data_IF_818184792371
#
_entry.id   IF_818184792371
#
_cell.length_a   1.000
_cell.length_b   1.000
_cell.length_c   1.000
_cell.angle_alpha   90.00
_cell.angle_beta   90.00
_cell.angle_gamma   90.00
#
_symmetry.space_group_name_H-M   'P 1'
#
loop_
_entity.id
_entity.type
_entity.pdbx_description
1 polymer ?
#
# COMPACT_ATOMS: atom_id res chain seq x y z
N UNK A 1 -24.93 24.34 -7.56
CA UNK A 1 -23.28 24.64 -7.50
C UNK A 1 -22.53 23.33 -7.99
N UNK A 2 -21.47 22.93 -8.63
CA UNK A 2 -21.06 21.39 -8.80
C UNK A 2 -19.90 21.63 -7.70
N UNK A 3 -19.87 20.18 -7.25
CA UNK A 3 -18.73 20.09 -5.60
C UNK A 3 -17.15 20.04 -6.65
N UNK A 4 -16.81 21.32 -5.86
CA UNK A 4 -15.09 20.79 -6.88
C UNK A 4 -14.63 19.08 -6.31
N UNK A 5 -14.39 18.72 -6.90
CA UNK A 5 -13.38 16.88 -6.53
C UNK A 5 -12.14 17.45 -7.15
N UNK A 6 -11.37 17.42 -6.16
CA UNK A 6 -9.65 17.73 -6.51
C UNK A 6 -9.54 15.99 -7.02
N UNK A 7 -8.10 16.75 -7.71
CA UNK A 7 -7.58 14.54 -7.92
C UNK A 7 -7.41 14.01 -6.77
N UNK A 8 -6.83 15.03 -5.73
CA UNK A 8 -6.66 14.23 -4.36
C UNK A 8 -7.95 13.19 -3.85
N UNK A 9 -8.98 14.20 -4.05
CA UNK A 9 -10.10 13.28 -3.80
C UNK A 9 -10.58 12.13 -4.50
N UNK A 10 -10.17 12.13 -6.02
CA UNK A 10 -10.17 10.86 -6.93
C UNK A 10 -9.04 9.79 -6.28
N UNK A 11 -8.12 10.20 -6.26
CA UNK A 11 -7.24 9.39 -5.57
C UNK A 11 -7.45 8.58 -4.29
N UNK A 12 -8.08 9.44 -3.06
CA UNK A 12 -8.27 8.57 -1.93
C UNK A 12 -9.36 7.87 -2.07
N UNK A 13 -10.22 8.42 -3.09
CA UNK A 13 -11.32 7.58 -3.26
C UNK A 13 -11.20 6.20 -3.92
N UNK A 14 -10.36 6.49 -5.10
CA UNK A 14 -9.54 5.16 -5.43
C UNK A 14 -8.74 4.11 -4.74
N UNK A 15 -8.03 4.32 -3.98
CA UNK A 15 -7.46 3.74 -3.10
C UNK A 15 -8.01 2.61 -2.18
N UNK A 16 -8.96 3.74 -1.69
CA UNK A 16 -10.22 3.40 -0.42
C UNK A 16 -10.98 2.35 -1.26
N UNK A 17 -11.60 2.12 -2.53
CA UNK A 17 -12.52 1.31 -3.09
C UNK A 17 -11.57 -0.13 -2.83
N UNK A 18 -9.87 0.14 -3.99
CA UNK A 18 -9.09 -1.01 -4.05
C UNK A 18 -8.82 -1.56 -2.64
N UNK A 19 -8.54 -0.96 -1.61
CA UNK A 19 -8.52 -1.94 -0.11
C UNK A 19 -9.45 -2.52 0.34
N UNK A 20 -10.67 -1.71 0.65
CA UNK A 20 -12.02 -2.45 0.68
C UNK A 20 -12.60 -3.26 -0.14
N UNK A 21 -12.50 -3.36 -1.28
CA UNK A 21 -13.54 -4.56 -1.81
C UNK A 21 -12.60 -5.37 -2.57
N UNK A 22 -11.34 -4.75 -2.87
CA UNK A 22 -10.45 -5.79 -3.42
C UNK A 22 -9.07 -6.51 -2.58
N UNK A 23 -8.85 -5.73 -1.31
CA UNK A 23 -8.18 -6.32 -0.19
C UNK A 23 -6.58 -5.90 -0.65
N UNK A 24 -6.63 -4.62 -1.62
CA UNK A 24 -5.21 -4.10 -1.49
C UNK A 24 -4.78 -3.60 -0.55
N UNK A 25 -3.49 -3.67 -0.46
CA UNK A 25 -2.84 -2.81 0.59
C UNK A 25 -2.02 -1.60 0.20
N UNK A 26 -2.38 -0.64 0.91
CA UNK A 26 -2.32 1.05 0.54
C UNK A 26 -0.94 1.28 1.14
N UNK A 27 0.06 1.70 0.54
CA UNK A 27 1.28 1.86 1.45
C UNK A 27 1.52 3.55 0.95
N UNK A 28 1.40 4.25 2.08
CA UNK A 28 1.99 5.66 2.02
C UNK A 28 3.90 6.01 1.71
N UNK A 29 4.08 6.13 0.90
CA UNK A 29 5.64 6.52 0.30
C UNK A 29 5.74 7.53 0.73
N UNK A 30 5.32 8.37 1.51
CA UNK A 30 5.35 10.15 1.82
C UNK A 30 6.10 9.97 2.65
N UNK A 31 7.54 10.95 2.76
CA UNK A 31 8.46 10.78 3.55
C UNK A 31 9.25 12.54 3.84
N UNK A 32 9.07 13.08 4.57
CA UNK A 32 9.91 14.60 4.56
C UNK A 32 11.43 14.45 4.42
N UNK A 33 11.75 12.76 5.03
CA UNK A 33 13.79 12.55 4.39
C UNK A 33 13.57 11.83 3.20
N UNK A 34 14.49 12.28 2.68
CA UNK A 34 14.63 11.20 1.28
C UNK A 34 15.28 9.91 1.40
N UNK A 35 15.90 9.57 2.71
CA UNK A 35 16.55 8.59 3.31
C UNK A 35 15.73 7.27 4.34
N UNK A 36 14.61 8.37 4.83
CA UNK A 36 13.27 7.56 5.71
C UNK A 36 12.44 6.65 4.78
N UNK A 37 12.67 5.79 4.83
CA UNK A 37 10.97 4.76 4.76
C UNK A 37 10.71 4.17 5.37
N UNK A 38 9.74 4.93 5.87
CA UNK A 38 8.61 4.35 7.02
C UNK A 38 7.11 4.26 6.15
N UNK A 39 7.06 3.19 5.19
CA UNK A 39 6.01 3.33 4.47
C UNK A 39 5.31 1.94 4.75
N UNK A 40 6.33 0.96 5.46
CA UNK A 40 5.92 -0.82 5.78
C UNK A 40 6.38 -1.43 4.65
N UNK A 41 6.87 -1.56 3.83
CA UNK A 41 7.48 -1.71 2.50
C UNK A 41 8.64 -2.56 2.61
N UNK A 42 9.52 -2.29 4.04
CA UNK A 42 10.57 -3.17 4.16
C UNK A 42 11.84 -3.10 3.24
N UNK A 43 11.51 -2.59 2.09
CA UNK A 43 12.52 -1.17 1.35
C UNK A 43 13.57 -1.01 1.87
N UNK A 44 15.17 -1.26 1.36
CA UNK A 44 16.11 -0.99 1.89
C UNK A 44 16.44 1.08 1.27
N UNK A 45 15.91 1.28 0.35
CA UNK A 45 16.01 2.23 -0.79
C UNK A 45 14.51 2.71 -1.80
N UNK A 46 14.34 3.54 -1.52
CA UNK A 46 13.34 4.39 -2.71
C UNK A 46 13.39 3.70 -3.56
N UNK A 47 14.54 3.84 -4.30
CA UNK A 47 14.87 3.08 -5.56
C UNK A 47 14.23 1.22 -6.31
N UNK A 48 14.38 0.87 -4.81
CA UNK A 48 13.66 -0.53 -4.68
C UNK A 48 12.56 -0.89 -5.05
N UNK A 49 12.24 -1.77 -6.13
CA UNK A 49 10.91 -1.77 -6.54
C UNK A 49 10.12 -2.72 -5.53
N UNK A 50 8.83 -2.22 -5.27
CA UNK A 50 7.77 -2.75 -3.75
C UNK A 50 7.40 -3.89 -4.13
N UNK A 51 7.02 -4.21 -5.39
CA UNK A 51 6.69 -5.87 -5.73
C UNK A 51 7.16 -7.11 -5.25
N UNK A 52 8.55 -7.32 -4.95
CA UNK A 52 9.17 -8.24 -4.39
C UNK A 52 8.70 -8.66 -2.90
N UNK A 53 8.49 -7.76 -2.38
CA UNK A 53 8.52 -7.60 -0.71
C UNK A 53 7.23 -8.31 -0.05
N UNK A 54 6.43 -8.14 -0.70
CA UNK A 54 4.57 -8.34 -0.65
C UNK A 54 4.64 -10.24 -0.31
N UNK A 55 5.26 -10.49 -1.15
CA UNK A 55 5.64 -12.12 -1.29
C UNK A 55 5.56 -12.52 0.15
N UNK A 56 6.64 -11.82 1.17
CA UNK A 56 7.40 -12.85 2.11
C UNK A 56 6.48 -12.71 3.23
N UNK A 57 5.34 -11.47 3.27
CA UNK A 57 4.75 -10.95 4.11
C UNK A 57 3.24 -12.26 3.31
N UNK A 58 2.71 -12.04 2.36
CA UNK A 58 1.85 -12.89 2.52
C UNK A 58 1.90 -14.45 2.33
N UNK A 59 3.27 -15.49 2.18
CA UNK A 59 3.57 -16.33 2.54
C UNK A 59 3.17 -17.03 3.98
N UNK A 60 3.24 -15.48 5.05
CA UNK A 60 3.44 -16.12 6.31
C UNK A 60 1.90 -15.59 6.76
N UNK A 61 0.83 -14.92 5.94
CA UNK A 61 -0.70 -15.13 6.52
C UNK A 61 -0.78 -16.24 6.22
N UNK A 62 -0.74 -16.85 5.11
CA UNK A 62 -0.59 -18.40 3.96
C UNK A 62 -0.65 -19.62 5.17
N UNK A 63 0.42 -19.38 6.06
CA UNK A 63 1.00 -20.62 6.69
C UNK A 63 0.27 -20.63 8.40
N UNK A 64 -0.75 -19.60 8.56
CA UNK A 64 -1.58 -19.71 9.42
C UNK A 64 -2.90 -20.46 9.69
N UNK A 65 -3.13 -20.48 7.97
CA UNK A 65 -4.65 -21.04 8.20
C UNK A 65 -4.09 -22.29 8.25
N UNK A 66 -4.75 -23.55 9.11
CA UNK A 66 -4.98 -24.62 8.94
C UNK A 66 -5.88 -24.87 7.72
N UNK A 67 -5.81 -25.85 6.87
CA UNK A 67 -6.62 -26.71 5.63
C UNK A 67 -7.36 -26.95 6.39
N UNK A 68 -8.62 -26.71 6.87
CA UNK A 68 -9.78 -28.10 7.06
C UNK A 68 -9.73 -29.35 6.18
#
# INVERSE_FOLDING_TARGET
MASFISENNIEQALLQRLQHIHGFNVLDCYTAKPEELNDGSHRADKRDVVFPVEKKSLLRSESRHPRK
#
